data_IF_851767014587
#
_entry.id   IF_851767014587
#
_cell.length_a   1.000
_cell.length_b   1.000
_cell.length_c   1.000
_cell.angle_alpha   90.00
_cell.angle_beta   90.00
_cell.angle_gamma   90.00
#
_symmetry.space_group_name_H-M   'P 1'
#
loop_
_entity.id
_entity.type
_entity.pdbx_description
1 polymer ?
#
# COMPACT_ATOMS: atom_id res chain seq x y z
N UNK A 1 1.55 -32.59 3.50
CA UNK A 1 0.02 -32.38 3.06
C UNK A 1 0.58 -30.25 2.93
N UNK A 2 0.39 -29.63 2.02
CA UNK A 2 0.44 -28.27 1.69
C UNK A 2 -0.97 -27.71 2.54
N UNK A 3 -0.89 -26.91 3.08
CA UNK A 3 -2.27 -25.85 4.03
C UNK A 3 -2.74 -25.74 2.70
N UNK A 4 -4.43 -25.41 2.69
CA UNK A 4 -5.19 -24.98 2.22
C UNK A 4 -5.55 -23.81 2.41
N UNK A 5 -4.28 -23.05 2.79
CA UNK A 5 -4.29 -21.32 2.67
C UNK A 5 -3.80 -20.56 1.62
N UNK A 6 -2.72 -21.41 1.07
CA UNK A 6 -1.96 -20.22 0.15
C UNK A 6 -2.73 -21.21 -1.64
N UNK A 7 -3.41 -19.73 -2.22
CA UNK A 7 -3.72 -19.64 -3.72
C UNK A 7 -2.88 -19.83 -4.39
N UNK A 8 -2.20 -20.92 -4.81
CA UNK A 8 -1.27 -21.15 -6.35
C UNK A 8 -1.44 -20.21 -7.11
N UNK A 9 -0.05 -19.63 -7.82
CA UNK A 9 -0.29 -18.46 -8.86
C UNK A 9 -1.20 -18.96 -10.11
N UNK A 10 -0.97 -20.39 -10.37
CA UNK A 10 -2.05 -21.02 -11.34
C UNK A 10 -3.48 -20.67 -10.92
N UNK A 11 -3.90 -20.53 -9.88
CA UNK A 11 -5.64 -20.31 -9.89
C UNK A 11 -6.08 -18.70 -9.99
N UNK A 12 -5.09 -18.03 -9.79
CA UNK A 12 -4.56 -16.39 -10.40
C UNK A 12 -5.14 -16.24 -11.97
N UNK A 13 -4.11 -17.11 -12.68
CA UNK A 13 -4.08 -17.38 -13.98
C UNK A 13 -5.50 -17.81 -14.76
N UNK A 14 -5.53 -18.84 -13.96
CA UNK A 14 -7.18 -19.69 -14.37
C UNK A 14 -8.24 -19.02 -14.19
N UNK A 15 -8.48 -17.73 -13.12
CA UNK A 15 -9.51 -17.00 -13.07
C UNK A 15 -9.34 -15.66 -14.06
N UNK A 16 -8.33 -15.17 -14.26
CA UNK A 16 -8.05 -14.14 -15.33
C UNK A 16 -8.31 -14.47 -16.98
N UNK A 17 -7.90 -15.63 -17.14
CA UNK A 17 -8.23 -16.03 -18.26
C UNK A 17 -9.81 -17.02 -18.52
N UNK A 18 -10.50 -16.98 -17.41
CA UNK A 18 -12.23 -17.22 -17.57
C UNK A 18 -12.62 -16.08 -17.88
N UNK A 19 -12.85 -15.14 -16.99
CA UNK A 19 -13.30 -13.68 -17.42
C UNK A 19 -13.10 -13.61 -18.49
N UNK A 20 -11.71 -13.68 -19.01
CA UNK A 20 -11.27 -13.08 -20.17
C UNK A 20 -12.08 -13.43 -21.40
N UNK A 21 -12.41 -14.96 -21.32
CA UNK A 21 -13.02 -16.16 -22.33
C UNK A 21 -14.48 -15.58 -22.24
N UNK A 22 -15.21 -15.06 -21.01
CA UNK A 22 -16.26 -14.80 -20.88
C UNK A 22 -17.11 -13.41 -20.96
N UNK A 23 -15.98 -12.40 -21.56
CA UNK A 23 -16.23 -10.91 -21.70
C UNK A 23 -16.32 -10.39 -20.04
N UNK A 24 -15.53 -10.87 -19.29
CA UNK A 24 -16.36 -10.49 -18.15
C UNK A 24 -15.17 -9.64 -17.32
N UNK A 25 -15.33 -8.33 -16.29
CA UNK A 25 -14.28 -8.37 -15.84
C UNK A 25 -13.71 -8.53 -14.50
N UNK A 26 -11.94 -9.73 -14.62
CA UNK A 26 -12.02 -10.20 -13.50
C UNK A 26 -11.79 -9.45 -12.53
N UNK A 27 -11.57 -8.02 -12.45
CA UNK A 27 -11.50 -7.00 -11.26
C UNK A 27 -12.87 -6.57 -10.76
N UNK A 28 -13.94 -6.68 -11.23
CA UNK A 28 -15.37 -6.17 -10.37
C UNK A 28 -16.16 -7.47 -10.85
N UNK A 29 -15.96 -8.37 -11.10
CA UNK A 29 -17.15 -9.43 -11.62
C UNK A 29 -18.45 -9.37 -11.06
N UNK A 30 -19.36 -9.14 -11.64
CA UNK A 30 -20.75 -8.94 -11.17
C UNK A 30 -21.56 -10.44 -11.42
N UNK A 31 -20.88 -11.31 -11.65
CA UNK A 31 -21.15 -12.98 -11.13
C UNK A 31 -20.07 -13.89 -11.69
N UNK A 32 -19.90 -14.86 -11.05
CA UNK A 32 -18.46 -15.99 -11.36
C UNK A 32 -18.62 -16.42 -12.51
N UNK A 33 -17.26 -16.49 -13.06
CA UNK A 33 -16.97 -17.32 -14.30
C UNK A 33 -17.46 -18.75 -14.10
N UNK A 34 -18.12 -19.55 -15.54
CA UNK A 34 -18.89 -20.65 -15.58
C UNK A 34 -17.93 -21.69 -14.68
N UNK A 35 -16.57 -21.59 -15.45
CA UNK A 35 -15.83 -22.57 -14.25
C UNK A 35 -15.29 -22.56 -13.16
N UNK A 36 -15.61 -21.33 -12.36
CA UNK A 36 -15.46 -21.14 -10.85
C UNK A 36 -17.11 -21.39 -10.62
N UNK A 37 -18.04 -21.38 -10.95
CA UNK A 37 -19.18 -21.25 -10.72
C UNK A 37 -19.55 -23.25 -10.75
N UNK A 38 -18.78 -23.80 -11.46
CA UNK A 38 -19.31 -25.44 -11.96
C UNK A 38 -19.47 -26.19 -11.26
N UNK A 39 -18.88 -26.28 -10.03
CA UNK A 39 -18.77 -27.12 -9.04
C UNK A 39 -19.85 -27.30 -8.06
N UNK A 40 -19.99 -25.54 -7.79
CA UNK A 40 -21.50 -25.13 -7.22
C UNK A 40 -22.87 -25.56 -7.85
N UNK A 41 -22.67 -25.72 -9.48
CA UNK A 41 -23.94 -25.89 -9.98
C UNK A 41 -23.65 -27.36 -10.03
N UNK A 42 -23.06 -28.10 -10.26
CA UNK A 42 -23.13 -29.61 -10.09
C UNK A 42 -22.92 -30.10 -8.47
N UNK A 43 -23.24 -29.40 -7.54
CA UNK A 43 -22.89 -30.23 -6.40
C UNK A 43 -21.87 -31.25 -5.82
N UNK A 44 -21.15 -30.86 -6.92
CA UNK A 44 -19.51 -31.95 -6.29
C UNK A 44 -19.26 -31.86 -4.85
N UNK A 45 -19.62 -33.18 -4.15
CA UNK A 45 -19.02 -33.56 -3.08
C UNK A 45 -17.52 -32.95 -2.77
N UNK A 46 -17.29 -32.24 -1.55
CA UNK A 46 -15.87 -31.69 -1.45
C UNK A 46 -15.28 -30.96 -2.56
N UNK A 47 -16.61 -30.37 -3.52
CA UNK A 47 -16.05 -29.58 -4.48
C UNK A 47 -15.47 -27.67 -3.72
N UNK A 48 -14.82 -27.31 -4.91
CA UNK A 48 -14.47 -25.98 -4.01
C UNK A 48 -15.59 -24.44 -4.63
N UNK A 49 -16.08 -23.82 -3.48
CA UNK A 49 -17.05 -23.12 -3.65
C UNK A 49 -16.23 -21.58 -3.61
N UNK A 50 -16.70 -21.09 -4.68
CA UNK A 50 -16.83 -19.45 -4.80
C UNK A 50 -17.38 -18.29 -4.58
N UNK A 51 -17.00 -17.25 -4.45
CA UNK A 51 -17.96 -15.81 -4.11
C UNK A 51 -17.05 -15.14 -4.90
N UNK A 52 -18.02 -14.03 -5.77
CA UNK A 52 -18.02 -12.69 -6.63
C UNK A 52 -18.01 -11.96 -5.42
N UNK A 53 -18.47 -11.55 -4.41
CA UNK A 53 -18.18 -10.58 -3.39
C UNK A 53 -17.82 -11.21 -1.97
N UNK A 54 -16.38 -10.98 -1.51
CA UNK A 54 -16.71 -11.40 -0.22
C UNK A 54 -16.86 -10.70 1.45
N UNK A 55 -17.93 -9.72 0.61
CA UNK A 55 -18.00 -8.81 1.77
C UNK A 55 -19.05 -9.07 2.58
N UNK A 56 -19.10 -9.91 3.52
CA UNK A 56 -20.27 -10.60 4.02
C UNK A 56 -20.60 -12.10 4.08
N UNK A 57 -19.56 -12.94 3.43
CA UNK A 57 -19.16 -14.02 3.79
C UNK A 57 -18.58 -14.46 5.02
N UNK A 58 -19.54 -14.76 5.97
CA UNK A 58 -19.09 -15.59 7.50
C UNK A 58 -18.18 -16.46 6.75
N UNK A 59 -17.27 -16.56 7.58
CA UNK A 59 -16.04 -17.96 7.72
C UNK A 59 -16.73 -19.46 7.96
N UNK A 60 -18.20 -19.39 8.18
CA UNK A 60 -18.54 -20.63 8.90
C UNK A 60 -19.76 -20.84 8.28
N UNK A 61 -20.20 -21.42 7.58
CA UNK A 61 -21.05 -22.30 7.35
C UNK A 61 -20.15 -23.71 7.47
N UNK A 62 -20.92 -24.59 8.16
CA UNK A 62 -19.91 -26.18 8.52
C UNK A 62 -19.87 -27.42 7.21
N UNK A 63 -19.84 -26.41 6.32
CA UNK A 63 -19.48 -27.74 4.92
C UNK A 63 -18.63 -27.34 3.60
N UNK A 64 -18.08 -26.03 4.40
CA UNK A 64 -16.63 -25.87 2.67
C UNK A 64 -16.03 -24.88 3.64
N UNK A 65 -14.80 -24.57 3.04
CA UNK A 65 -14.34 -22.92 2.75
C UNK A 65 -14.19 -22.68 1.28
N UNK A 66 -15.20 -21.28 1.71
CA UNK A 66 -15.56 -20.92 0.22
C UNK A 66 -14.06 -19.37 0.39
N UNK A 67 -13.92 -19.87 -1.34
CA UNK A 67 -12.79 -19.47 -1.88
C UNK A 67 -13.48 -17.97 -2.42
N UNK A 68 -12.66 -17.12 -2.12
CA UNK A 68 -12.78 -16.07 -2.74
C UNK A 68 -12.43 -15.75 -4.34
N UNK A 69 -13.31 -15.07 -5.37
CA UNK A 69 -12.90 -14.77 -6.83
C UNK A 69 -11.80 -13.90 -6.84
N UNK A 70 -12.26 -12.75 -6.00
CA UNK A 70 -11.56 -11.10 -5.49
C UNK A 70 -9.97 -11.60 -5.46
N UNK A 71 -9.90 -12.83 -4.51
CA UNK A 71 -9.09 -12.90 -4.18
C UNK A 71 -7.87 -14.12 -5.01
N UNK A 72 -8.48 -14.23 -6.19
CA UNK A 72 -8.15 -15.28 -7.39
C UNK A 72 -7.69 -14.74 -8.51
N UNK A 73 -8.51 -13.27 -8.70
CA UNK A 73 -8.20 -12.09 -9.59
C UNK A 73 -7.10 -11.34 -8.51
N UNK A 74 -5.77 -11.61 -9.31
CA UNK A 74 -4.78 -10.69 -8.82
C UNK A 74 -5.03 -9.52 -8.87
N UNK A 75 -6.20 -8.70 -8.52
CA UNK A 75 -6.61 -7.86 -8.33
C UNK A 75 -6.94 -6.78 -6.88
N UNK A 76 -6.08 -7.74 -6.14
CA UNK A 76 -5.12 -7.08 -5.13
C UNK A 76 -4.06 -6.78 -6.28
N UNK A 77 -3.75 -5.12 -6.67
CA UNK A 77 -2.82 -4.88 -7.34
C UNK A 77 -1.93 -4.51 -6.13
N UNK A 78 -0.80 -4.95 -6.20
CA UNK A 78 0.42 -4.79 -5.26
C UNK A 78 0.23 -3.61 -4.64
N UNK A 79 -0.56 -2.74 -3.98
CA UNK A 79 -0.82 -1.45 -3.64
C UNK A 79 -1.99 -1.02 -2.85
N UNK A 80 -3.02 -1.95 -2.59
CA UNK A 80 -3.89 -1.99 -1.78
C UNK A 80 -4.03 -1.99 -0.32
N UNK A 81 -3.78 -3.38 0.09
CA UNK A 81 -4.08 -3.82 1.42
C UNK A 81 -2.43 -4.58 1.94
N UNK A 82 -1.50 -4.89 1.51
CA UNK A 82 0.14 -4.60 2.28
C UNK A 82 0.46 -3.96 2.95
N UNK A 83 0.97 -3.65 3.91
CA UNK A 83 1.68 -2.89 4.02
C UNK A 83 2.91 -2.46 3.38
N UNK A 84 3.04 -1.02 2.61
CA UNK A 84 4.44 -0.63 1.91
C UNK A 84 5.18 -1.13 2.25
N UNK A 85 6.30 -1.98 1.35
CA UNK A 85 7.41 -2.41 1.99
C UNK A 85 8.42 -1.37 2.26
N UNK A 86 9.24 -1.19 3.29
CA UNK A 86 10.63 -0.05 3.54
C UNK A 86 10.99 0.66 2.46
N UNK A 87 11.07 -0.44 1.19
CA UNK A 87 11.91 0.39 0.13
C UNK A 87 10.94 1.28 -0.71
N UNK A 88 9.76 0.73 -0.65
CA UNK A 88 8.08 1.88 -1.27
C UNK A 88 8.13 2.98 -0.42
N UNK A 89 8.36 2.71 0.87
CA UNK A 89 8.11 3.98 1.57
C UNK A 89 9.10 4.80 1.40
N UNK A 90 9.93 4.85 0.99
CA UNK A 90 11.10 5.49 0.89
C UNK A 90 11.47 6.06 -0.97
N UNK A 91 11.43 5.06 -1.54
CA UNK A 91 11.68 5.15 -2.73
C UNK A 91 10.48 5.21 -3.86
N UNK A 92 9.62 4.90 -3.65
CA UNK A 92 8.72 5.44 -4.47
C UNK A 92 7.27 6.66 -3.96
N UNK A 93 6.73 7.48 -4.69
CA UNK A 93 5.79 8.21 -4.26
C UNK A 93 4.37 7.91 -4.31
N UNK A 94 4.03 6.40 -4.99
CA UNK A 94 2.37 5.84 -4.61
C UNK A 94 2.19 5.29 -3.25
N UNK A 95 0.91 5.46 -3.21
CA UNK A 95 0.53 4.86 -2.21
C UNK A 95 0.28 6.19 -0.63
N UNK A 96 -0.07 5.93 0.23
CA UNK A 96 -0.92 6.93 1.31
C UNK A 96 0.35 6.53 2.91
N UNK A 97 0.92 7.38 3.94
CA UNK A 97 1.41 6.87 4.52
C UNK A 97 0.63 7.29 6.16
N UNK A 98 0.19 6.90 7.18
CA UNK A 98 -0.27 6.80 8.00
C UNK A 98 0.34 8.04 9.06
N UNK A 99 0.38 8.75 10.23
CA UNK A 99 0.85 9.35 11.00
C UNK A 99 2.13 9.03 11.72
N UNK A 100 1.80 7.67 12.00
CA UNK A 100 2.74 7.05 12.89
C UNK A 100 3.96 6.43 11.83
N UNK A 101 3.93 6.38 10.58
CA UNK A 101 4.73 6.12 9.36
C UNK A 101 6.08 7.13 9.62
N UNK A 102 5.16 8.18 9.30
CA UNK A 102 5.65 9.50 8.80
C UNK A 102 6.48 10.31 10.35
N UNK A 103 6.33 10.02 11.56
CA UNK A 103 6.91 10.57 12.46
C UNK A 103 7.97 9.07 12.56
N UNK A 104 7.88 7.72 12.24
CA UNK A 104 8.80 6.87 12.70
C UNK A 104 9.94 6.86 11.94
N UNK A 105 9.22 7.01 10.23
CA UNK A 105 10.77 6.65 9.28
C UNK A 105 11.12 8.27 8.40
N UNK A 106 9.75 9.41 8.88
CA UNK A 106 10.19 10.23 7.85
C UNK A 106 10.63 11.53 8.85
N UNK A 107 10.73 11.76 10.23
CA UNK A 107 11.08 12.21 11.25
C UNK A 107 12.54 12.30 11.71
N UNK A 108 12.20 11.01 13.02
CA UNK A 108 13.07 10.00 13.47
C UNK A 108 13.82 9.31 12.74
N UNK A 109 13.96 8.29 11.55
CA UNK A 109 14.23 7.41 10.96
C UNK A 109 15.91 8.51 10.08
N UNK A 110 14.58 9.31 9.00
CA UNK A 110 16.23 10.08 8.64
C UNK A 110 16.74 11.02 9.10
N UNK A 111 16.22 11.38 10.33
CA UNK A 111 17.54 12.55 11.28
C UNK A 111 18.31 11.81 11.60
N UNK A 112 17.82 10.16 12.06
CA UNK A 112 19.08 9.40 12.93
C UNK A 112 19.97 9.01 11.62
N UNK A 113 19.27 9.11 10.52
CA UNK A 113 20.26 8.48 9.63
C UNK A 113 21.10 9.39 8.79
N UNK A 114 20.44 11.08 8.75
CA UNK A 114 21.37 11.79 8.29
C UNK A 114 22.60 12.25 9.18
N UNK A 115 22.34 12.14 10.83
CA UNK A 115 22.84 12.25 11.92
C UNK A 115 24.48 11.33 11.59
N UNK A 116 24.21 10.22 11.75
CA UNK A 116 25.05 8.74 11.48
C UNK A 116 25.57 8.86 9.85
N UNK A 117 25.24 8.97 9.23
CA UNK A 117 25.86 9.45 7.72
C UNK A 117 26.73 10.72 7.87
N UNK A 118 26.57 11.69 8.57
CA UNK A 118 27.08 12.83 8.82
C UNK A 118 28.73 12.55 9.88
N UNK A 119 27.75 11.98 10.88
CA UNK A 119 29.55 11.55 11.80
C UNK A 119 30.08 10.65 10.80
N UNK A 120 29.76 10.00 10.42
CA UNK A 120 30.50 8.99 9.80
C UNK A 120 31.69 9.44 8.58
N UNK A 121 30.89 10.39 7.70
CA UNK A 121 31.96 10.85 6.86
C UNK A 121 33.21 12.23 7.15
N UNK A 122 32.31 12.70 8.61
CA UNK A 122 33.97 13.30 9.65
C UNK A 122 34.55 12.85 10.04
N UNK A 123 34.44 11.14 10.38
CA UNK A 123 35.36 10.27 10.20
C UNK A 123 36.14 10.12 9.38
N UNK A 124 35.79 9.81 8.48
CA UNK A 124 36.46 9.51 6.82
C UNK A 124 37.54 10.74 6.82
N UNK A 125 37.12 11.93 7.36
CA UNK A 125 37.79 13.60 7.27
C UNK A 125 36.97 14.21 5.90
N UNK A 126 36.02 13.69 5.58
CA UNK A 126 35.39 14.78 4.67
C UNK A 126 35.25 16.17 5.12
N UNK A 127 35.07 17.46 4.58
CA UNK A 127 35.20 18.58 5.04
C UNK A 127 34.35 19.11 5.37
N UNK A 128 33.40 19.65 6.52
CA UNK A 128 31.82 19.60 6.87
C UNK A 128 30.55 19.99 6.06
N UNK A 129 31.32 21.24 5.03
CA UNK A 129 30.59 21.64 4.19
C UNK A 129 30.06 20.73 3.07
N UNK A 130 31.48 19.65 2.71
CA UNK A 130 30.95 18.82 1.61
C UNK A 130 30.04 17.52 2.49
N UNK A 131 30.39 16.90 3.57
CA UNK A 131 29.70 16.10 3.89
C UNK A 131 27.98 16.15 4.62
N UNK A 132 28.24 17.69 4.73
CA UNK A 132 26.98 17.95 4.94
C UNK A 132 25.79 18.05 3.66
N UNK A 133 26.29 18.78 2.81
CA UNK A 133 25.58 18.49 1.31
C UNK A 133 25.64 17.02 0.53
N UNK A 134 26.47 16.10 1.19
CA UNK A 134 26.10 14.90 0.49
C UNK A 134 24.94 14.16 1.35
N UNK A 135 25.03 14.37 2.74
CA UNK A 135 24.05 13.97 3.58
C UNK A 135 22.85 14.42 2.96
N UNK A 136 22.58 16.10 2.91
CA UNK A 136 21.44 16.63 2.43
C UNK A 136 21.17 15.59 1.09
N UNK A 137 21.57 15.55 0.18
CA UNK A 137 21.23 14.88 -0.96
C UNK A 137 20.97 13.78 -0.96
N UNK A 138 21.40 12.58 0.22
CA UNK A 138 20.75 11.46 0.40
C UNK A 138 19.45 11.66 0.85
N UNK A 139 18.98 12.46 2.40
CA UNK A 139 18.10 12.04 3.22
C UNK A 139 16.84 12.65 1.82
N UNK A 140 17.11 14.26 1.22
CA UNK A 140 16.46 14.93 0.55
C UNK A 140 15.34 14.13 -0.59
N UNK A 141 15.75 12.99 -0.76
CA UNK A 141 14.59 12.02 -1.69
C UNK A 141 13.77 11.66 -0.57
N UNK A 142 14.35 10.15 -0.25
CA UNK A 142 12.80 10.21 1.21
C UNK A 142 12.13 11.02 1.95
N UNK A 143 12.85 11.90 2.26
CA UNK A 143 11.99 13.31 2.73
C UNK A 143 10.74 13.36 1.95
N UNK A 144 11.17 13.67 0.48
CA UNK A 144 10.58 14.35 -0.09
C UNK A 144 9.45 13.20 -0.50
N UNK A 145 9.43 11.70 -0.73
CA UNK A 145 8.57 11.06 -1.07
C UNK A 145 7.81 10.56 0.32
N UNK A 146 8.27 10.91 1.61
CA UNK A 146 7.31 10.32 2.65
C UNK A 146 6.42 11.94 2.55
N UNK A 147 6.89 13.15 2.36
CA UNK A 147 5.88 14.13 2.19
C UNK A 147 5.02 13.85 1.02
N UNK A 148 5.26 13.63 -0.36
CA UNK A 148 3.93 13.72 -0.65
C UNK A 148 3.54 12.25 -0.34
N UNK A 149 3.76 11.63 0.16
CA UNK A 149 2.48 10.22 0.12
C UNK A 149 1.55 10.74 1.85
N UNK A 150 2.21 11.87 2.27
CA UNK A 150 1.80 12.41 3.65
C UNK A 150 0.28 13.47 2.89
N UNK A 151 0.85 13.83 2.06
CA UNK A 151 -0.21 14.71 1.04
C UNK A 151 -0.93 14.19 0.87
N UNK A 152 -0.98 12.96 0.08
CA UNK A 152 -1.60 11.75 -0.50
C UNK A 152 -2.64 11.22 0.36
N UNK A 153 -2.27 10.99 1.67
CA UNK A 153 -2.98 10.75 2.58
C UNK A 153 -4.42 11.70 3.29
N UNK A 154 -3.72 12.89 2.83
CA UNK A 154 -5.07 13.44 3.43
C UNK A 154 -5.86 14.01 2.08
N UNK A 155 -5.70 13.67 0.62
CA UNK A 155 -6.49 13.66 -0.72
C UNK A 155 -6.12 14.83 -1.08
N UNK A 156 -4.53 15.30 -1.41
CA UNK A 156 -4.30 16.44 -1.51
C UNK A 156 -3.20 15.60 -2.72
N UNK A 157 -2.66 16.19 -3.81
CA UNK A 157 -1.53 16.54 -4.49
C UNK A 157 -0.38 16.62 -4.28
N UNK A 158 0.50 15.76 -4.41
CA UNK A 158 2.01 15.74 -4.16
C UNK A 158 2.51 17.29 -4.20
N UNK A 159 2.01 18.27 -5.49
CA UNK A 159 2.10 19.44 -5.52
C UNK A 159 2.60 20.59 -3.90
N UNK A 160 1.15 19.86 -3.33
CA UNK A 160 0.97 20.73 -1.63
C UNK A 160 2.68 20.80 -1.29
N UNK A 161 3.78 20.06 -1.44
CA UNK A 161 5.25 19.75 -0.76
C UNK A 161 5.57 21.20 -1.39
N UNK A 162 5.20 21.95 -2.22
CA UNK A 162 6.11 23.15 -2.95
C UNK A 162 5.59 24.18 -1.59
N UNK A 163 4.61 24.06 -0.89
CA UNK A 163 4.52 25.09 0.64
C UNK A 163 5.94 25.15 1.60
N UNK A 164 6.84 24.25 1.47
CA UNK A 164 7.80 24.35 1.98
C UNK A 164 9.20 25.05 1.35
N UNK A 165 8.90 25.60 0.23
CA UNK A 165 9.61 26.73 -0.57
C UNK A 165 9.45 27.60 0.51
N UNK A 166 8.47 28.19 0.97
CA UNK A 166 8.06 29.30 2.05
C UNK A 166 8.86 29.12 3.03
N UNK A 167 9.90 29.80 3.76
CA UNK A 167 10.24 29.77 4.89
C UNK A 167 9.29 29.84 5.94
N UNK A 168 9.02 29.30 6.78
CA UNK A 168 8.47 29.66 8.19
C UNK A 168 6.75 29.61 8.08
N UNK A 169 6.45 30.08 7.44
CA UNK A 169 4.93 29.55 6.99
C UNK A 169 4.59 28.30 6.37
N UNK A 170 5.38 27.58 5.58
CA UNK A 170 5.20 26.48 4.40
C UNK A 170 5.72 25.53 5.69
N UNK A 171 6.90 25.52 6.44
CA UNK A 171 7.01 24.81 7.25
C UNK A 171 6.04 24.41 8.58
N UNK A 172 5.51 25.62 9.02
CA UNK A 172 4.46 25.25 10.25
C UNK A 172 3.20 24.52 9.57
N UNK A 173 2.84 24.93 8.24
CA UNK A 173 1.19 24.66 7.54
C UNK A 173 1.74 22.72 7.30
N UNK A 174 3.15 22.34 6.93
CA UNK A 174 3.33 21.42 6.33
C UNK A 174 3.36 20.42 8.14
N UNK A 175 4.13 20.96 8.94
CA UNK A 175 4.37 20.30 10.66
C UNK A 175 2.71 20.26 11.02
N UNK A 176 1.72 21.01 11.01
CA UNK A 176 0.13 21.06 11.23
C UNK A 176 -1.10 20.05 10.73
N UNK A 177 -0.36 20.34 9.23
CA UNK A 177 -1.30 19.36 8.09
C UNK A 177 -0.52 17.92 8.31
N UNK A 178 0.28 17.60 8.07
CA UNK A 178 1.08 16.36 8.06
C UNK A 178 1.62 15.85 9.21
N UNK A 179 1.44 16.56 10.42
CA UNK A 179 1.94 16.14 11.61
C UNK A 179 1.34 15.59 12.79
N UNK A 180 0.06 16.46 12.65
CA UNK A 180 -0.49 16.55 13.98
C UNK A 180 -2.06 15.76 13.46
N UNK A 181 -3.11 16.67 12.29
CA UNK A 181 -4.04 16.07 11.24
C UNK A 181 -4.17 14.87 11.05
N UNK A 182 -5.10 13.70 10.82
CA UNK A 182 -5.63 12.81 10.97
C UNK A 182 -5.55 12.86 8.68
N UNK A 183 -4.85 11.36 8.18
CA UNK A 183 -5.82 11.03 7.27
C UNK A 183 -7.08 11.43 7.01
N UNK A 184 -7.55 11.31 5.45
CA UNK A 184 -8.54 10.59 5.15
C UNK A 184 -8.95 9.55 5.34
N UNK A 185 -10.40 9.07 6.10
CA UNK A 185 -10.61 7.56 6.65
C UNK A 185 -11.36 7.07 5.35
N UNK A 186 -11.18 5.90 5.34
CA UNK A 186 -11.58 4.90 4.13
C UNK A 186 -10.78 5.04 2.71
N UNK A 187 -11.19 4.83 1.71
CA UNK A 187 -10.49 4.89 0.48
C UNK A 187 -10.56 6.33 -0.59
N UNK A 188 -9.43 6.71 -0.46
CA UNK A 188 -9.42 8.03 -1.75
C UNK A 188 -8.49 7.31 -2.64
N UNK A 189 -8.48 8.49 -3.94
CA UNK A 189 -7.48 8.50 -4.67
C UNK A 189 -6.07 8.05 -5.32
N UNK A 190 -5.55 7.95 -3.71
CA UNK A 190 -4.21 7.35 -3.38
C UNK A 190 -4.03 6.04 -3.25
N UNK A 191 -5.38 5.49 -2.48
CA UNK A 191 -5.58 3.91 -2.27
C UNK A 191 -5.95 3.68 -0.85
N UNK A 192 -6.28 2.94 -0.45
CA UNK A 192 -7.10 2.59 0.95
C UNK A 192 -6.38 3.02 2.46
N UNK A 193 -7.68 3.26 3.29
CA UNK A 193 -6.63 3.44 4.40
C UNK A 193 -5.88 2.43 5.39
N UNK A 194 -4.60 3.40 5.71
CA UNK A 194 -3.39 2.63 6.20
C UNK A 194 -3.11 2.43 7.44
N UNK A 195 -4.11 2.67 7.81
CA UNK A 195 -5.15 2.34 9.12
C UNK A 195 -6.23 1.08 9.57
N UNK A 196 -6.46 0.76 8.16
CA UNK A 196 -7.48 -0.24 8.22
C UNK A 196 -9.04 0.35 8.83
N UNK A 197 -9.09 1.10 8.88
CA UNK A 197 -10.34 1.58 9.44
C UNK A 197 -11.06 2.05 8.92
N UNK A 198 -12.46 1.21 8.49
CA UNK A 198 -13.15 1.72 7.90
C UNK A 198 -14.55 2.70 8.36
#
# INVERSE_FOLDING_TARGET
>A
MRSATEPTIGIHRAWRLACADEGMAARIPTRLPLLFALDGELGVPDGFRYAPNCRGVARSDGTGIIYCGSDAAGCGGADGDEPLSPLQVLFSLRGRIPRKTWWAYGVLGLTLFGLHAYMLLGIVGFRPANAEQLVNLLVFWPALALLVKRWHDRDKTGWWVLLNIVPLIGFVWTLIECGFLRGTVGPNRYGEDPTGRL
#
